data_IF_354619012895
#
_entry.id   IF_354619012895
#
_cell.length_a   1.000
_cell.length_b   1.000
_cell.length_c   1.000
_cell.angle_alpha   90.00
_cell.angle_beta   90.00
_cell.angle_gamma   90.00
#
_symmetry.space_group_name_H-M   'P 1'
#
loop_
_entity.id
_entity.type
_entity.pdbx_description
1 polymer ?
#
# COMPACT_ATOMS: atom_id res chain seq x y z
N UNK A 1 -54.51 -38.06 -14.93
CA UNK A 1 -53.74 -36.76 -15.76
C UNK A 1 -52.79 -36.54 -13.86
N UNK A 2 -51.42 -36.70 -14.41
CA UNK A 2 -50.34 -36.78 -13.07
C UNK A 2 -50.07 -35.26 -13.51
N UNK A 3 -49.82 -34.94 -12.48
CA UNK A 3 -49.09 -33.10 -11.90
C UNK A 3 -48.23 -33.54 -11.24
N UNK A 4 -47.02 -33.89 -11.62
CA UNK A 4 -45.92 -34.17 -10.83
C UNK A 4 -44.94 -32.98 -10.94
N UNK A 5 -44.38 -32.26 -9.98
CA UNK A 5 -43.58 -31.25 -9.30
C UNK A 5 -43.44 -30.12 -10.06
N UNK A 6 -43.64 -29.11 -9.84
CA UNK A 6 -43.24 -27.87 -9.89
C UNK A 6 -43.05 -27.34 -8.80
N UNK A 7 -42.11 -27.77 -7.97
CA UNK A 7 -41.39 -27.24 -6.38
C UNK A 7 -40.06 -27.37 -6.79
N UNK A 8 -39.22 -26.61 -7.63
CA UNK A 8 -37.95 -26.45 -8.19
C UNK A 8 -37.77 -25.33 -8.61
N UNK A 9 -37.91 -23.82 -7.91
CA UNK A 9 -37.47 -22.80 -8.25
C UNK A 9 -37.23 -21.90 -7.17
N UNK A 10 -36.52 -21.98 -5.71
CA UNK A 10 -36.49 -21.59 -5.12
C UNK A 10 -34.63 -21.55 -4.56
N UNK A 11 -33.79 -22.40 -5.49
CA UNK A 11 -32.40 -22.06 -5.11
C UNK A 11 -31.79 -21.30 -5.94
N UNK A 12 -32.51 -20.39 -6.46
CA UNK A 12 -31.50 -19.43 -7.60
C UNK A 12 -31.06 -18.49 -6.32
N UNK A 13 -29.32 -18.64 -5.84
CA UNK A 13 -28.10 -17.98 -6.00
C UNK A 13 -28.50 -16.84 -5.43
N UNK A 14 -28.42 -16.73 -4.44
CA UNK A 14 -28.01 -16.02 -3.19
C UNK A 14 -26.31 -16.32 -2.89
N UNK A 15 -25.50 -16.11 -4.59
CA UNK A 15 -24.34 -15.86 -4.36
C UNK A 15 -23.65 -14.21 -3.70
N UNK A 16 -23.73 -14.02 -2.71
CA UNK A 16 -23.37 -12.85 -2.33
C UNK A 16 -21.59 -13.17 -2.54
N UNK A 17 -20.85 -12.43 -2.82
CA UNK A 17 -19.38 -12.07 -3.04
C UNK A 17 -19.29 -12.21 -1.52
N UNK A 18 -18.65 -13.43 -1.34
CA UNK A 18 -17.64 -13.42 0.01
C UNK A 18 -16.54 -12.04 -0.81
N UNK A 19 -16.55 -11.28 -0.17
CA UNK A 19 -15.88 -9.93 -0.37
C UNK A 19 -14.58 -10.91 0.55
N UNK A 20 -13.63 -11.53 -0.02
CA UNK A 20 -12.68 -12.14 0.83
C UNK A 20 -12.16 -10.94 1.04
N UNK A 21 -11.79 -10.66 2.71
CA UNK A 21 -10.91 -9.61 2.87
C UNK A 21 -9.58 -9.77 2.29
N UNK A 22 -9.03 -8.63 1.47
CA UNK A 22 -8.00 -8.08 0.72
C UNK A 22 -7.41 -8.59 2.17
N UNK A 23 -6.36 -9.77 1.40
CA UNK A 23 -5.57 -10.96 2.29
C UNK A 23 -4.31 -9.84 2.88
N UNK A 24 -4.18 -9.46 4.59
CA UNK A 24 -3.72 -8.69 4.86
C UNK A 24 -2.10 -8.98 4.37
N UNK A 25 -1.58 -10.10 4.69
CA UNK A 25 -0.21 -10.32 4.13
C UNK A 25 0.24 -10.40 2.58
N UNK A 26 -0.81 -9.49 1.56
CA UNK A 26 -0.28 -8.93 0.61
C UNK A 26 0.20 -7.42 0.50
N UNK A 27 -0.89 -6.77 1.03
CA UNK A 27 -0.47 -5.30 1.96
C UNK A 27 0.38 -4.76 2.92
N UNK A 28 0.72 -6.21 3.48
CA UNK A 28 2.46 -5.98 4.63
C UNK A 28 3.50 -6.39 3.53
N UNK A 29 3.38 -7.08 2.50
CA UNK A 29 4.23 -7.20 1.50
C UNK A 29 4.04 -5.84 0.94
N UNK A 30 3.31 -5.65 0.10
CA UNK A 30 3.38 -4.11 -0.46
C UNK A 30 4.45 -3.12 0.41
N UNK A 31 3.88 -2.84 1.60
CA UNK A 31 4.39 -1.81 2.76
C UNK A 31 5.70 -2.28 2.66
N UNK A 32 6.39 -2.97 2.81
CA UNK A 32 7.96 -4.02 2.82
C UNK A 32 8.32 -3.83 1.25
N UNK A 33 7.97 -3.84 0.47
CA UNK A 33 8.54 -3.53 -0.47
C UNK A 33 8.71 -1.87 -0.59
N UNK A 34 7.95 -1.06 -0.20
CA UNK A 34 7.76 0.68 -0.88
C UNK A 34 8.94 1.05 0.33
N UNK A 35 8.94 0.84 1.41
CA UNK A 35 9.89 0.65 2.63
C UNK A 35 11.36 0.50 2.29
N UNK A 36 11.42 -0.77 1.67
CA UNK A 36 12.82 -1.14 0.98
C UNK A 36 13.36 -0.25 0.09
N UNK A 37 12.47 0.13 -1.11
CA UNK A 37 12.83 1.16 -2.08
C UNK A 37 13.34 2.21 -1.59
N UNK A 38 12.30 3.27 -0.79
CA UNK A 38 12.31 4.12 -0.31
C UNK A 38 13.60 4.18 1.15
N UNK A 39 13.74 3.42 1.86
CA UNK A 39 15.44 3.23 2.28
C UNK A 39 16.42 3.70 1.29
N UNK A 40 16.20 2.95 0.46
CA UNK A 40 17.86 2.90 -0.55
C UNK A 40 17.51 3.82 -0.97
N UNK A 41 16.28 4.82 -1.92
CA UNK A 41 16.74 5.79 -2.57
C UNK A 41 17.21 6.70 -1.27
N UNK A 42 16.49 6.88 -0.32
CA UNK A 42 17.30 8.28 0.93
C UNK A 42 18.38 8.02 1.46
N UNK A 43 18.53 6.88 1.33
CA UNK A 43 20.21 6.35 1.38
C UNK A 43 21.10 7.15 0.34
N UNK A 44 20.60 6.83 -0.78
CA UNK A 44 21.18 7.44 -1.97
C UNK A 44 21.40 9.26 -1.99
N UNK A 45 20.06 9.46 -2.09
CA UNK A 45 19.81 11.04 -1.95
C UNK A 45 20.52 11.85 -0.71
N UNK A 46 20.37 11.45 0.08
CA UNK A 46 20.75 12.14 1.48
C UNK A 46 22.22 11.87 1.63
N UNK A 47 23.39 13.25 2.12
CA UNK A 47 24.88 12.67 2.51
C UNK A 47 25.00 11.66 3.95
N UNK A 48 26.06 10.92 4.07
CA UNK A 48 26.02 9.94 5.19
C UNK A 48 26.48 11.22 6.84
N UNK A 49 26.52 12.37 6.54
CA UNK A 49 26.69 12.95 7.45
C UNK A 49 26.20 14.49 7.35
N UNK A 50 25.73 15.21 8.16
CA UNK A 50 25.57 16.82 8.68
C UNK A 50 23.81 16.54 8.71
N UNK A 51 23.96 17.83 8.77
CA UNK A 51 21.78 18.68 8.51
C UNK A 51 21.33 17.53 8.09
N UNK A 52 21.14 16.85 6.45
CA UNK A 52 20.47 16.09 6.10
C UNK A 52 20.52 14.63 6.39
N UNK A 53 21.49 14.65 7.10
CA UNK A 53 22.22 12.80 6.98
C UNK A 53 20.77 11.84 7.80
N UNK A 54 20.10 12.53 8.74
CA UNK A 54 19.23 11.87 9.62
C UNK A 54 17.74 11.73 8.45
N UNK A 55 17.68 12.30 7.21
CA UNK A 55 16.73 12.16 6.33
C UNK A 55 17.11 10.66 5.54
N UNK A 56 18.70 9.93 5.71
CA UNK A 56 18.70 8.70 5.27
C UNK A 56 17.74 7.71 5.94
N UNK A 57 17.16 8.09 6.81
CA UNK A 57 16.75 6.81 8.10
C UNK A 57 15.39 7.22 8.13
N UNK A 58 14.37 5.91 8.04
CA UNK A 58 12.70 5.52 7.65
C UNK A 58 12.31 6.15 9.19
N UNK A 59 13.00 6.58 10.08
CA UNK A 59 12.61 7.09 11.09
C UNK A 59 12.06 8.57 11.16
N UNK A 60 12.69 9.23 10.27
CA UNK A 60 12.55 10.20 9.84
C UNK A 60 10.97 10.17 8.92
N UNK A 61 10.57 9.55 8.58
CA UNK A 61 9.29 9.62 8.04
C UNK A 61 8.06 9.36 8.50
N UNK A 62 6.83 9.92 8.92
CA UNK A 62 5.72 9.37 8.84
C UNK A 62 4.96 8.63 7.75
N UNK A 63 4.41 7.18 8.25
CA UNK A 63 4.25 6.33 6.87
C UNK A 63 2.59 6.82 7.23
N UNK A 64 1.95 6.77 5.94
CA UNK A 64 0.69 6.54 5.75
C UNK A 64 0.48 5.43 4.69
N UNK A 65 -0.43 4.61 4.91
CA UNK A 65 -0.77 3.41 3.74
C UNK A 65 -2.58 3.62 3.72
N UNK A 66 -3.06 3.42 2.41
CA UNK A 66 -4.22 3.41 2.04
C UNK A 66 -4.39 2.08 0.77
N UNK A 67 -5.59 1.53 0.82
CA UNK A 67 -5.69 0.90 0.09
C UNK A 67 -7.03 0.80 -1.15
N UNK A 68 -6.59 1.14 -2.34
CA UNK A 68 -7.52 1.26 -3.53
C UNK A 68 -7.76 0.24 -4.56
N UNK A 69 -8.88 -0.64 -4.18
CA UNK A 69 -8.94 -1.48 -5.27
C UNK A 69 -7.83 -2.56 -5.46
N UNK A 70 -7.44 -3.03 -6.20
CA UNK A 70 -6.02 -4.09 -6.34
C UNK A 70 -4.60 -3.53 -6.13
N UNK A 71 -5.23 -2.10 -5.44
CA UNK A 71 -3.85 -1.09 -5.36
C UNK A 71 -3.60 -1.00 -4.04
N UNK A 72 -2.67 -0.52 -3.29
CA UNK A 72 -1.78 -0.13 -2.10
C UNK A 72 -0.82 1.01 -2.29
N UNK A 73 -1.74 1.98 -1.38
CA UNK A 73 -1.04 3.50 -1.44
C UNK A 73 0.39 3.78 -0.63
N UNK A 74 1.32 4.23 -0.50
CA UNK A 74 2.53 4.26 0.62
C UNK A 74 2.95 5.49 0.37
N UNK A 75 2.51 6.42 1.27
CA UNK A 75 3.15 7.75 1.37
C UNK A 75 4.16 7.66 2.53
N UNK A 76 5.22 8.45 2.42
CA UNK A 76 6.37 8.65 3.09
C UNK A 76 6.55 10.00 3.26
N UNK A 77 6.46 10.63 4.58
CA UNK A 77 6.44 12.10 4.89
C UNK A 77 7.29 12.80 5.54
N UNK A 78 8.42 13.61 5.29
CA UNK A 78 9.55 14.15 6.64
C UNK A 78 8.57 14.31 7.86
N UNK A 79 9.06 13.91 8.93
CA UNK A 79 8.37 14.22 10.21
C UNK A 79 8.61 15.52 10.69
N UNK A 80 7.64 16.46 10.99
CA UNK A 80 7.55 17.82 11.08
C UNK A 80 8.43 18.07 12.30
N UNK A 81 8.44 17.29 13.04
CA UNK A 81 9.82 17.47 14.59
C UNK A 81 11.11 17.47 14.32
N UNK A 82 11.36 17.41 12.70
CA UNK A 82 13.06 17.34 12.66
C UNK A 82 13.02 18.89 12.12
N UNK A 83 12.09 19.89 11.53
CA UNK A 83 12.21 20.85 11.30
C UNK A 83 12.69 21.26 9.81
N UNK A 84 12.31 20.39 8.84
CA UNK A 84 12.30 20.52 7.85
C UNK A 84 11.11 20.61 7.09
N UNK A 85 11.38 21.13 5.81
CA UNK A 85 9.75 21.42 4.92
C UNK A 85 10.25 20.77 3.56
N UNK A 86 8.95 19.74 3.59
CA UNK A 86 8.89 19.31 2.10
C UNK A 86 9.99 17.87 2.40
N UNK A 87 10.06 17.18 1.18
CA UNK A 87 10.74 15.93 1.17
C UNK A 87 9.52 14.62 1.37
N UNK A 88 9.94 13.25 1.05
CA UNK A 88 9.32 12.05 1.44
C UNK A 88 8.93 11.48 -0.13
N UNK A 89 7.70 10.63 -0.13
CA UNK A 89 7.30 10.67 -1.45
C UNK A 89 6.29 9.75 -1.54
N UNK A 90 5.69 8.92 -2.68
CA UNK A 90 4.02 8.26 -2.29
C UNK A 90 4.58 7.09 -3.57
N UNK A 91 3.97 5.88 -3.24
CA UNK A 91 4.20 4.38 -4.28
C UNK A 91 2.87 4.62 -4.57
N UNK A 92 2.46 3.93 -5.25
CA UNK A 92 1.27 3.31 -5.58
C UNK A 92 1.67 1.86 -6.08
N UNK A 93 1.34 0.60 -5.44
CA UNK A 93 1.90 -0.65 -5.16
C UNK A 93 0.54 -1.33 -6.30
N UNK A 94 0.96 -1.94 -6.64
CA UNK A 94 0.23 -3.67 -6.83
C UNK A 94 0.20 -4.44 -6.11
N UNK A 95 -1.44 -4.65 -5.42
CA UNK A 95 -1.38 -5.85 -4.17
C UNK A 95 -1.23 -7.18 -4.47
N UNK A 96 -0.84 -7.99 -5.54
CA UNK A 96 -1.04 -9.06 -5.37
C UNK A 96 0.31 -9.65 -5.50
N UNK A 97 1.19 -8.66 -5.96
CA UNK A 97 2.54 -9.22 -6.14
C UNK A 97 3.54 -8.12 -5.22
N UNK A 98 2.54 -6.81 -4.99
CA UNK A 98 3.53 -5.93 -4.19
C UNK A 98 4.28 -5.34 -5.01
N UNK A 99 4.12 -5.57 -6.37
CA UNK A 99 4.97 -4.38 -7.58
C UNK A 99 4.73 -2.82 -7.63
N UNK A 100 5.71 -2.11 -7.48
CA UNK A 100 5.64 -0.84 -7.93
C UNK A 100 5.86 -0.39 -9.09
N UNK A 101 3.97 0.53 -9.09
CA UNK A 101 3.37 0.84 -10.39
C UNK A 101 3.88 2.18 -10.62
N UNK A 102 4.15 3.12 -9.32
CA UNK A 102 4.33 4.32 -9.45
C UNK A 102 4.97 4.97 -8.42
N UNK A 103 5.98 5.84 -8.52
CA UNK A 103 7.01 5.96 -7.45
C UNK A 103 6.47 7.89 -7.66
N UNK A 104 6.53 8.49 -7.28
CA UNK A 104 6.46 10.30 -6.74
C UNK A 104 7.31 10.38 -5.59
N UNK A 105 8.34 11.14 -5.83
CA UNK A 105 9.39 11.96 -5.01
C UNK A 105 8.65 13.10 -4.77
N UNK A 106 8.79 13.96 -3.39
CA UNK A 106 8.50 14.96 -2.65
C UNK A 106 9.69 15.54 -2.44
N UNK A 107 9.91 16.83 -3.03
CA UNK A 107 10.92 17.69 -3.14
C UNK A 107 10.76 19.00 -1.68
#
# INVERSE_FOLDING_TARGET
>A
MKIIAIIVFLFFSVITPVCAESNDAEIIKAIEVARKDFQDRSIAMYPSSGEYSILRRLDSYSMGVAEINNKVVVVFLVDRRLGFIGGGGEYTLDKKDGKVLIFQGYE
#
